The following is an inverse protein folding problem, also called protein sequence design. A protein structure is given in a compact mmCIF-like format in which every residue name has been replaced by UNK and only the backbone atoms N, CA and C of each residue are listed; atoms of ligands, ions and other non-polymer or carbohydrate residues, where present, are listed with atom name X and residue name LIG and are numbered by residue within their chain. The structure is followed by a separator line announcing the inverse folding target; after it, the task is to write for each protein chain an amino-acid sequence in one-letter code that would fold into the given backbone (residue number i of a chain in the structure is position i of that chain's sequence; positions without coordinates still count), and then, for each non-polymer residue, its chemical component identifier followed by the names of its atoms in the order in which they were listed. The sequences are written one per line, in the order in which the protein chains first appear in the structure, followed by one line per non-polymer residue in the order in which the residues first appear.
data_IF_003113182409
#
_entry.id   IF_003113182409
#
_cell.length_a   1.000
_cell.length_b   1.000
_cell.length_c   1.000
_cell.angle_alpha   90.00
_cell.angle_beta   90.00
_cell.angle_gamma   90.00
#
_symmetry.space_group_name_H-M   'P 1'
#
loop_
_entity.id
_entity.type
_entity.pdbx_description
1 polymer ?
#
# COMPACT_ATOMS: atom_id res chain seq x y z
N UNK A 1 -1.43 1.22 21.85
CA UNK A 1 -0.86 1.55 20.35
C UNK A 1 0.27 3.03 21.24
N UNK A 2 0.94 3.17 21.97
CA UNK A 2 1.95 4.15 21.60
C UNK A 2 3.22 3.10 21.81
N UNK A 3 3.11 1.97 22.07
CA UNK A 3 4.11 1.17 22.25
C UNK A 3 4.53 0.33 20.80
N UNK A 4 3.25 0.11 20.16
CA UNK A 4 3.70 0.01 18.56
C UNK A 4 3.89 1.12 17.83
N UNK A 5 3.84 2.23 18.16
CA UNK A 5 3.98 3.56 16.96
C UNK A 5 5.43 3.76 17.46
N UNK A 6 5.95 3.87 18.85
CA UNK A 6 7.42 3.77 18.97
C UNK A 6 8.19 2.58 18.20
N UNK A 7 8.02 0.93 18.18
CA UNK A 7 8.36 0.37 17.37
C UNK A 7 8.74 0.59 16.19
N UNK A 8 7.70 0.57 15.38
CA UNK A 8 7.85 1.17 14.35
C UNK A 8 8.60 2.09 13.97
N UNK A 9 8.40 3.80 14.88
CA UNK A 9 8.78 4.73 14.36
C UNK A 9 10.91 4.62 14.56
N UNK A 10 11.26 3.49 15.61
CA UNK A 10 12.76 2.96 15.45
C UNK A 10 13.09 2.37 14.64
N UNK A 11 12.64 2.21 13.63
CA UNK A 11 12.75 0.96 12.91
C UNK A 11 12.69 2.21 11.09
N UNK A 12 12.34 3.02 11.30
CA UNK A 12 11.98 4.28 10.34
C UNK A 12 13.46 5.23 10.29
N UNK A 13 14.54 4.72 9.11
CA UNK A 13 15.31 5.79 8.73
C UNK A 13 15.34 6.68 7.97
N UNK A 14 15.93 8.14 7.98
CA UNK A 14 15.83 9.08 7.30
C UNK A 14 16.98 9.18 6.58
N UNK A 15 16.61 9.45 5.30
CA UNK A 15 18.32 9.80 4.26
C UNK A 15 17.85 10.71 3.39
N UNK A 16 18.69 12.37 4.61
CA UNK A 16 18.60 13.82 3.98
C UNK A 16 18.86 13.84 2.49
N UNK A 17 19.41 12.79 1.26
CA UNK A 17 19.91 13.39 0.28
C UNK A 17 19.74 12.35 -0.72
N UNK A 18 18.40 11.76 -0.59
CA UNK A 18 17.62 10.62 -1.55
C UNK A 18 16.42 10.78 -1.59
N UNK A 19 16.21 10.21 -3.23
CA UNK A 19 17.21 10.06 -4.73
C UNK A 19 17.96 10.74 -4.76
N UNK A 20 17.85 12.24 -4.62
CA UNK A 20 18.62 13.47 -4.91
C UNK A 20 19.26 14.19 -3.92
N UNK A 21 19.77 15.32 -3.63
CA UNK A 21 20.18 16.37 -3.12
C UNK A 21 19.26 16.78 -2.42
N UNK A 22 18.96 17.33 -1.42
CA UNK A 22 17.68 18.07 -0.83
C UNK A 22 16.56 17.63 -0.56
N UNK A 23 16.02 15.95 -0.41
CA UNK A 23 14.93 15.01 -0.46
C UNK A 23 15.16 14.28 0.76
N UNK A 24 14.27 14.60 2.09
CA UNK A 24 14.95 13.47 3.16
C UNK A 24 14.07 12.83 2.53
N UNK A 25 14.35 11.29 2.68
CA UNK A 25 13.92 10.46 2.13
C UNK A 25 13.65 9.38 3.69
N UNK A 26 11.78 9.01 3.55
CA UNK A 26 11.80 7.89 4.71
C UNK A 26 11.98 6.17 4.57
N UNK A 27 13.10 5.52 4.89
CA UNK A 27 13.34 4.22 4.67
C UNK A 27 12.28 3.59 5.13
N UNK A 28 11.35 2.52 5.05
CA UNK A 28 10.69 2.03 5.99
C UNK A 28 10.89 0.21 5.71
N UNK A 29 11.65 -0.02 4.97
CA UNK A 29 12.01 -1.45 5.11
C UNK A 29 12.94 -2.17 6.02
N UNK A 30 13.67 -1.17 7.13
CA UNK A 30 13.80 -1.84 8.43
C UNK A 30 12.42 -2.37 9.15
N UNK A 31 11.58 -1.72 8.98
CA UNK A 31 10.09 -2.29 9.68
C UNK A 31 9.65 -3.62 9.20
N UNK A 32 10.22 -4.20 7.62
CA UNK A 32 10.04 -5.11 7.01
C UNK A 32 10.93 -6.33 7.48
N UNK A 33 12.19 -5.85 8.08
CA UNK A 33 13.30 -6.54 8.66
C UNK A 33 13.04 -7.29 9.92
N UNK A 34 12.24 -6.26 11.05
CA UNK A 34 11.70 -6.55 12.31
C UNK A 34 10.58 -7.68 12.53
N UNK A 35 10.29 -8.59 12.32
CA UNK A 35 9.24 -8.99 12.48
C UNK A 35 8.13 -8.65 13.81
N UNK A 36 8.52 -8.18 15.00
CA UNK A 36 7.99 -7.07 15.72
C UNK A 36 7.11 -6.27 15.58
N UNK A 37 8.13 -5.08 14.60
CA UNK A 37 7.43 -4.09 14.00
C UNK A 37 6.79 -4.32 12.76
N UNK A 38 6.93 -5.26 12.03
CA UNK A 38 6.09 -5.54 11.20
C UNK A 38 4.32 -6.41 11.37
N UNK A 39 4.58 -6.92 12.62
CA UNK A 39 3.43 -7.26 13.53
C UNK A 39 2.70 -5.99 14.11
N UNK A 40 3.16 -5.37 14.35
CA UNK A 40 3.05 -3.74 14.70
C UNK A 40 1.98 -3.20 13.43
N UNK A 41 2.87 -3.01 12.37
CA UNK A 41 1.92 -2.10 11.39
C UNK A 41 0.96 -3.19 10.71
N UNK A 42 1.25 -4.24 11.04
CA UNK A 42 -0.38 -5.13 10.60
C UNK A 42 -1.49 -4.76 11.78
N UNK A 43 -1.07 -4.95 12.94
CA UNK A 43 -1.63 -4.49 14.14
C UNK A 43 -2.88 -3.58 14.32
N UNK A 44 -1.94 -2.62 13.92
CA UNK A 44 -2.95 -0.90 13.55
C UNK A 44 -3.42 -1.00 12.41
N UNK A 45 -2.93 -1.26 11.24
CA UNK A 45 -3.62 -1.26 9.99
C UNK A 45 -5.06 -2.40 9.99
N UNK A 46 -5.27 -3.31 10.85
CA UNK A 46 -6.36 -4.06 10.59
C UNK A 46 -7.09 -3.53 11.91
N UNK A 47 -6.77 -2.75 12.62
CA UNK A 47 -7.47 -2.15 13.89
C UNK A 47 -8.21 -1.14 13.61
N UNK A 48 -7.61 -0.16 12.76
CA UNK A 48 -8.24 1.05 12.22
C UNK A 48 -9.67 0.52 10.80
N UNK A 49 -8.86 -0.68 10.30
CA UNK A 49 -9.63 -1.39 8.79
C UNK A 49 -11.29 -1.91 9.91
N UNK A 50 -10.92 -2.46 10.54
CA UNK A 50 -12.39 -3.08 11.67
C UNK A 50 -13.17 -2.11 12.15
N UNK A 51 -12.70 -0.97 12.27
CA UNK A 51 -13.42 -0.23 13.27
C UNK A 51 -13.85 0.96 12.37
N UNK A 52 -13.22 1.32 11.05
CA UNK A 52 -13.29 2.62 10.16
C UNK A 52 -14.44 1.94 8.60
N UNK A 53 -14.14 0.42 8.85
CA UNK A 53 -14.66 0.16 7.07
C UNK A 53 -14.78 -1.43 7.64
N UNK A 54 -15.31 -1.94 8.41
CA UNK A 54 -15.89 -3.14 8.88
C UNK A 54 -16.46 -3.95 8.26
N UNK A 55 -17.15 -3.72 6.27
CA UNK A 55 -17.93 -4.53 5.64
C UNK A 55 -16.51 -4.04 4.43
N UNK A 56 -15.33 -4.48 4.46
CA UNK A 56 -14.19 -4.39 3.28
C UNK A 56 -14.43 -5.80 2.80
N UNK A 57 -14.23 -6.00 1.56
CA UNK A 57 -14.82 -7.09 0.92
C UNK A 57 -13.44 -7.46 -0.09
N UNK A 58 -12.28 -6.52 -0.03
CA UNK A 58 -11.18 -6.90 -0.65
C UNK A 58 -10.29 -5.77 -0.40
N UNK A 59 -8.80 -6.66 -0.61
CA UNK A 59 -7.77 -5.33 -0.15
C UNK A 59 -7.25 -4.99 -1.78
N UNK A 60 -6.85 -3.73 -2.15
CA UNK A 60 -5.93 -3.77 -3.05
C UNK A 60 -5.10 -2.94 -2.77
N UNK A 61 -3.60 -3.20 -3.80
CA UNK A 61 -2.22 -2.27 -3.03
C UNK A 61 -1.59 -2.14 -4.31
N UNK A 62 -0.85 -0.93 -4.34
CA UNK A 62 -0.22 -0.49 -5.33
C UNK A 62 1.19 -0.70 -5.48
N UNK A 63 1.37 -1.38 -6.92
CA UNK A 63 2.77 -1.91 -6.58
C UNK A 63 4.13 -0.49 -6.58
N UNK A 64 4.70 -0.53 -5.78
CA UNK A 64 5.07 -1.97 -4.87
C UNK A 64 5.09 -1.99 -3.74
N UNK A 65 4.86 -1.18 -2.88
CA UNK A 65 4.95 -1.17 -1.39
C UNK A 65 3.39 -1.47 -0.53
N UNK A 66 2.59 -0.77 -1.54
CA UNK A 66 1.19 -1.74 -1.39
C UNK A 66 1.50 -3.13 -1.00
N UNK A 67 1.75 -3.71 -2.24
CA UNK A 67 2.09 -5.02 -1.57
C UNK A 67 2.60 -6.02 -0.86
N UNK A 68 3.85 -4.91 -0.06
CA UNK A 68 4.47 -5.31 1.06
C UNK A 68 3.39 -5.66 2.48
N UNK A 69 2.14 -4.75 2.62
CA UNK A 69 1.28 -4.66 3.71
C UNK A 69 -0.48 -4.96 2.90
N UNK A 70 -0.34 -5.27 2.18
CA UNK A 70 -1.73 -5.48 1.99
C UNK A 70 -2.12 -6.35 1.64
N UNK A 71 -1.22 -7.97 1.66
CA UNK A 71 -2.09 -8.73 1.60
C UNK A 71 -1.93 -9.77 2.94
N UNK A 72 -0.91 -9.15 3.61
CA UNK A 72 -0.85 -9.28 5.21
C UNK A 72 -2.36 -8.67 6.13
N UNK A 73 -2.50 -7.33 5.83
CA UNK A 73 -4.16 -6.66 5.96
C UNK A 73 -5.18 -8.06 5.68
N UNK A 74 -4.96 -8.53 3.88
CA UNK A 74 -5.97 -9.06 3.53
C UNK A 74 -6.45 -10.58 4.61
N UNK A 75 -5.10 -11.10 4.30
CA UNK A 75 -5.47 -12.07 5.12
C UNK A 75 -5.61 -12.12 7.01
N UNK A 76 -5.37 -11.08 7.79
CA UNK A 76 -5.81 -10.59 8.66
C UNK A 76 -7.07 -10.40 9.15
N UNK A 77 -7.79 -9.80 8.27
CA UNK A 77 -9.55 -9.32 8.04
C UNK A 77 -9.99 -10.76 6.78
N UNK A 78 -9.57 -11.64 6.53
CA UNK A 78 -10.08 -12.92 6.00
C UNK A 78 -10.85 -12.32 4.89
N UNK A 79 -10.09 -11.48 3.92
CA UNK A 79 -10.64 -11.09 2.27
C UNK A 79 -8.98 -11.39 1.26
N UNK A 80 -9.60 -11.26 -0.26
CA UNK A 80 -8.76 -11.21 -0.82
C UNK A 80 -7.80 -10.32 -1.12
N UNK A 81 -6.87 -10.26 -1.79
CA UNK A 81 -5.84 -8.55 -2.06
C UNK A 81 -5.41 -9.13 -3.68
N UNK A 82 -6.05 -7.85 -4.42
CA UNK A 82 -5.54 -7.45 -6.02
C UNK A 82 -4.73 -6.44 -5.82
N UNK A 83 -3.64 -6.86 -7.11
CA UNK A 83 -2.92 -5.77 -7.33
C UNK A 83 -2.95 -4.57 -8.13
N UNK A 84 -2.64 -3.34 -8.03
CA UNK A 84 -2.33 -2.34 -8.89
C UNK A 84 -1.13 -2.16 -9.53
N UNK A 85 -0.82 -2.25 -10.69
CA UNK A 85 0.50 -2.08 -11.63
C UNK A 85 0.51 -1.37 -12.68
N UNK A 86 1.76 -0.88 -13.03
CA UNK A 86 1.79 -0.19 -14.22
C UNK A 86 1.32 -1.15 -15.25
N UNK A 87 0.76 0.16 -16.18
CA UNK A 87 0.43 -0.71 -17.70
C UNK A 87 1.42 -2.13 -18.23
N UNK A 88 0.98 -3.16 -18.59
CA UNK A 88 1.89 -4.08 -19.40
C UNK A 88 2.44 -4.97 -17.75
N UNK A 89 2.15 -4.71 -16.37
CA UNK A 89 2.97 -5.75 -15.93
C UNK A 89 1.48 -6.77 -15.76
N UNK A 90 0.41 -6.55 -15.76
CA UNK A 90 -0.41 -7.86 -15.69
C UNK A 90 -0.76 -8.94 -16.43
N UNK A 91 -1.20 -9.79 -16.33
CA UNK A 91 -1.81 -10.60 -17.56
C UNK A 91 -3.28 -10.98 -17.73
N UNK A 92 -3.64 -11.24 -19.04
CA UNK A 92 -5.06 -11.25 -19.00
C UNK A 92 -5.60 -9.58 -19.30
N UNK A 93 -7.15 -9.84 -19.65
CA UNK A 93 -7.80 -8.66 -19.37
C UNK A 93 -7.64 -7.45 -18.41
N UNK A 94 -7.41 -6.03 -18.63
CA UNK A 94 -7.41 -5.31 -17.06
C UNK A 94 -8.14 -4.15 -17.84
N UNK A 95 -8.36 -3.17 -16.13
CA UNK A 95 -8.93 -2.03 -16.48
C UNK A 95 -7.88 -1.38 -16.19
N UNK A 96 -7.57 -0.02 -17.11
CA UNK A 96 -6.61 1.06 -16.86
C UNK A 96 -6.94 2.71 -16.66
N UNK A 97 -6.15 3.68 -15.97
CA UNK A 97 -6.64 4.39 -15.58
C UNK A 97 -5.22 5.39 -15.92
N UNK A 98 -5.62 6.40 -17.08
CA UNK A 98 -3.98 7.19 -16.59
C UNK A 98 -4.50 8.38 -15.94
N UNK A 99 -2.90 8.56 -15.33
CA UNK A 99 -2.98 10.02 -14.38
C UNK A 99 -1.66 10.56 -15.08
N UNK A 100 -1.83 11.72 -14.70
CA UNK A 100 -0.60 12.88 -14.96
C UNK A 100 0.43 13.25 -13.70
N UNK A 101 1.57 13.04 -14.40
CA UNK A 101 2.54 13.55 -13.72
C UNK A 101 3.20 14.77 -14.08
N UNK A 102 3.90 15.51 -13.07
CA UNK A 102 4.36 16.96 -13.31
C UNK A 102 5.30 16.67 -14.73
N UNK A 103 6.08 15.81 -14.93
CA UNK A 103 6.97 15.47 -16.10
C UNK A 103 6.14 14.11 -17.24
N UNK A 104 5.12 14.02 -17.05
CA UNK A 104 4.80 12.23 -17.75
C UNK A 104 3.78 11.93 -17.19
N UNK A 105 3.22 11.56 -19.03
CA UNK A 105 1.92 10.37 -18.18
C UNK A 105 2.01 8.92 -17.65
N UNK A 106 1.40 9.07 -16.73
CA UNK A 106 1.59 7.38 -16.60
C UNK A 106 0.11 6.36 -16.41
N UNK A 107 -0.32 4.85 -16.54
CA UNK A 107 -1.31 4.40 -16.75
C UNK A 107 -0.79 3.01 -15.52
N UNK A 108 -2.03 3.01 -14.82
CA UNK A 108 -1.88 2.02 -13.66
C UNK A 108 -3.03 1.08 -14.13
N UNK A 109 -2.77 -0.12 -14.00
CA UNK A 109 -4.44 -0.84 -14.14
C UNK A 109 -4.54 -2.51 -13.38
N UNK A 110 -5.74 -2.72 -13.12
CA UNK A 110 -5.88 -3.95 -12.61
C UNK A 110 -6.54 -5.18 -13.49
N UNK A 111 -6.19 -6.33 -12.90
CA UNK A 111 -7.15 -7.32 -13.49
C UNK A 111 -8.71 -6.70 -13.50
N UNK A 112 -9.11 -6.98 -14.69
CA UNK A 112 -10.58 -7.30 -15.26
C UNK A 112 -11.48 -7.91 -13.79
N UNK A 113 -11.18 -8.85 -13.54
CA UNK A 113 -11.78 -9.78 -12.59
C UNK A 113 -11.64 -9.81 -11.44
N UNK A 114 -10.54 -8.77 -11.16
CA UNK A 114 -9.82 -8.78 -9.54
C UNK A 114 -11.28 -8.37 -8.64
N UNK A 115 -11.87 -7.46 -9.40
CA UNK A 115 -12.98 -6.81 -8.60
C UNK A 115 -14.32 -7.07 -8.96
N UNK A 116 -15.63 -7.14 -8.15
CA UNK A 116 -16.71 -7.64 -8.54
C UNK A 116 -17.68 -6.50 -7.90
N UNK A 117 -19.10 -6.12 -9.26
CA UNK A 117 -19.89 -4.89 -8.67
C UNK A 117 -20.26 -5.10 -7.11
N UNK A 118 -20.18 -3.70 -6.46
CA UNK A 118 -20.81 -3.64 -5.30
C UNK A 118 -19.99 -4.55 -4.03
N UNK A 119 -18.46 -4.58 -4.48
CA UNK A 119 -17.58 -4.98 -3.13
C UNK A 119 -17.19 -3.59 -2.76
N UNK A 120 -16.41 -3.75 -1.81
CA UNK A 120 -16.14 -2.22 -0.86
C UNK A 120 -14.75 -2.59 -1.03
N UNK A 121 -13.61 -2.09 -1.75
CA UNK A 121 -12.64 -2.10 -1.78
C UNK A 121 -11.68 -1.15 -0.72
N UNK A 122 -10.68 -1.17 -0.18
CA UNK A 122 -9.39 -0.84 0.46
C UNK A 122 -8.37 -0.70 -0.19
N UNK A 123 -7.91 0.47 -0.13
CA UNK A 123 -6.50 0.68 -1.37
C UNK A 123 -5.60 0.90 -0.11
N UNK A 124 -4.38 0.10 -0.24
CA UNK A 124 -3.07 0.63 0.55
C UNK A 124 -1.91 0.81 0.20
N UNK A 125 -1.22 1.68 0.38
CA UNK A 125 -0.07 2.16 0.37
C UNK A 125 0.31 2.76 1.34
N UNK A 126 1.60 3.27 0.90
CA UNK A 126 2.80 3.96 2.44
C UNK A 126 2.96 5.49 2.15
N UNK A 127 2.89 5.89 0.58
CA UNK A 127 3.14 7.11 0.85
C UNK A 127 1.90 7.89 -0.67
N UNK A 128 1.41 9.26 -0.22
CA UNK A 128 0.45 9.89 -0.98
C UNK A 128 1.26 11.24 -1.11
N UNK A 129 1.94 10.87 -2.31
CA UNK A 129 2.58 12.68 -2.74
C UNK A 129 1.96 13.66 -3.22
N UNK A 130 1.28 13.24 -4.00
CA UNK A 130 0.30 14.48 -4.80
C UNK A 130 -1.26 14.17 -5.08
N UNK A 131 -1.43 12.91 -4.75
CA UNK A 131 -3.08 12.33 -4.87
C UNK A 131 -3.39 11.82 -6.29
N UNK A 132 -2.62 12.44 -7.50
CA UNK A 132 -3.15 11.78 -8.55
C UNK A 132 -3.08 10.48 -9.25
N UNK A 133 -2.33 9.45 -8.29
CA UNK A 133 -2.16 8.31 -8.15
C UNK A 133 -3.70 7.67 -7.67
#
# INVERSE_FOLDING_TARGET
MAGKLDLISKCIRTFPDFPTKGIPFKDIFPVLKDPKALAAVTDLFEEHARRAYPQVDLIVGLDARGFLFGPLLAQRLGVGFAPIRKKGKLPGPTLSVAYSLEYAKAEAEMQEDAVSAGQKVLIVDDLLATGGE
#
